data_IF_928909601677
#
_entry.id   IF_928909601677
#
_cell.length_a   1.000
_cell.length_b   1.000
_cell.length_c   1.000
_cell.angle_alpha   90.00
_cell.angle_beta   90.00
_cell.angle_gamma   90.00
#
_symmetry.space_group_name_H-M   'P 1'
#
loop_
_entity.id
_entity.type
_entity.pdbx_description
1 polymer ?
#
# COMPACT_ATOMS: atom_id res chain seq x y z
N UNK A 1 38.04 -6.07 3.03
CA UNK A 1 37.84 -5.09 1.89
C UNK A 1 36.37 -5.67 1.43
N UNK A 2 35.52 -4.87 1.78
CA UNK A 2 33.91 -4.95 1.30
C UNK A 2 34.00 -5.44 -0.12
N UNK A 3 32.86 -6.54 -0.14
CA UNK A 3 32.56 -7.60 -1.41
C UNK A 3 31.39 -6.11 -2.28
N UNK A 4 31.30 -5.24 -1.96
CA UNK A 4 30.27 -4.31 -2.49
C UNK A 4 31.02 -2.43 -2.80
N UNK A 5 32.22 -2.36 -2.79
CA UNK A 5 32.56 -1.59 -3.39
C UNK A 5 32.30 -1.07 -5.04
N UNK A 6 32.08 -2.17 -5.55
CA UNK A 6 31.93 -2.03 -7.01
C UNK A 6 29.97 -1.58 -7.70
N UNK A 7 30.02 -0.63 -7.35
CA UNK A 7 28.78 0.41 -8.36
C UNK A 7 29.21 1.28 -8.96
N UNK A 8 29.18 0.79 -10.09
CA UNK A 8 29.48 1.99 -11.34
C UNK A 8 28.19 2.99 -11.59
N UNK A 9 28.68 3.60 -11.03
CA UNK A 9 27.40 5.13 -11.10
C UNK A 9 26.96 5.41 -12.28
N UNK A 10 26.52 4.06 -13.34
CA UNK A 10 26.37 5.11 -14.76
C UNK A 10 24.99 4.46 -14.67
N UNK A 11 24.18 5.41 -15.06
CA UNK A 11 22.81 5.84 -15.36
C UNK A 11 22.56 4.59 -16.49
N UNK A 12 21.20 3.72 -15.46
CA UNK A 12 20.39 2.52 -16.29
C UNK A 12 19.81 3.07 -17.61
N UNK A 13 20.69 2.34 -19.01
CA UNK A 13 20.16 2.82 -20.04
C UNK A 13 19.06 1.69 -21.05
N UNK A 14 17.60 2.11 -20.29
CA UNK A 14 16.45 1.09 -20.68
C UNK A 14 16.25 1.42 -22.19
N UNK A 15 15.81 -0.08 -22.88
CA UNK A 15 16.18 0.35 -24.28
C UNK A 15 14.94 1.15 -25.31
N UNK A 16 14.18 1.95 -24.71
CA UNK A 16 13.40 3.17 -25.30
C UNK A 16 13.64 4.38 -24.79
N UNK A 17 15.03 4.57 -24.16
CA UNK A 17 15.34 6.20 -23.46
C UNK A 17 15.84 6.76 -24.83
N UNK A 18 15.10 6.96 -25.88
CA UNK A 18 15.57 8.29 -26.49
C UNK A 18 15.15 9.62 -26.23
N UNK A 19 15.77 10.26 -25.77
CA UNK A 19 15.97 11.84 -24.80
C UNK A 19 14.46 12.39 -25.15
N UNK A 20 13.34 12.40 -24.31
CA UNK A 20 12.25 12.94 -24.03
C UNK A 20 12.77 14.87 -24.00
N UNK A 21 12.92 14.96 -24.73
CA UNK A 21 12.76 16.85 -25.07
C UNK A 21 11.65 17.28 -24.31
N UNK A 22 11.26 18.08 -22.91
CA UNK A 22 10.17 18.53 -22.07
C UNK A 22 9.53 19.55 -23.20
N UNK A 23 8.22 19.23 -24.21
CA UNK A 23 7.62 20.25 -24.80
C UNK A 23 6.67 20.18 -23.84
N UNK A 24 6.01 22.17 -24.13
CA UNK A 24 5.25 22.25 -23.06
C UNK A 24 3.59 21.55 -23.46
N UNK A 25 2.88 22.15 -22.58
CA UNK A 25 1.69 21.30 -22.37
C UNK A 25 0.68 20.81 -23.95
N UNK A 26 0.45 19.58 -23.93
CA UNK A 26 -1.31 19.41 -24.87
C UNK A 26 -1.76 18.31 -24.02
N UNK A 27 -2.78 19.47 -23.16
CA UNK A 27 -3.49 18.64 -22.55
C UNK A 27 -4.95 17.92 -23.15
N UNK A 28 -5.20 18.08 -24.66
CA UNK A 28 -5.98 17.08 -25.22
C UNK A 28 -5.39 15.61 -25.80
N UNK A 29 -4.28 15.32 -25.66
CA UNK A 29 -3.72 13.61 -25.67
C UNK A 29 -4.04 12.93 -24.88
N UNK A 30 -4.19 13.58 -23.08
CA UNK A 30 -4.55 12.48 -22.46
C UNK A 30 -5.41 12.35 -21.51
N UNK A 31 -6.91 12.97 -22.06
CA UNK A 31 -8.05 12.67 -21.48
C UNK A 31 -8.28 11.49 -22.40
N UNK A 32 -7.66 11.88 -24.11
CA UNK A 32 -8.05 10.81 -24.94
C UNK A 32 -7.50 9.27 -24.79
N UNK A 33 -6.27 9.18 -23.70
CA UNK A 33 -5.76 8.07 -23.50
C UNK A 33 -6.61 7.56 -22.60
N UNK A 34 -7.15 8.43 -21.57
CA UNK A 34 -7.50 7.56 -20.33
C UNK A 34 -8.95 7.18 -20.75
N UNK A 35 -9.34 7.66 -21.75
CA UNK A 35 -10.66 7.43 -22.15
C UNK A 35 -10.73 6.08 -22.94
N UNK A 36 -9.50 6.19 -23.78
CA UNK A 36 -8.92 4.54 -24.28
C UNK A 36 -8.87 3.04 -23.36
N UNK A 37 -8.39 4.03 -22.11
CA UNK A 37 -7.73 2.47 -20.91
C UNK A 37 -9.07 2.28 -20.30
N UNK A 38 -9.97 3.51 -19.80
CA UNK A 38 -11.75 2.81 -19.59
C UNK A 38 -12.68 2.19 -20.78
N UNK A 39 -12.20 2.54 -22.04
CA UNK A 39 -13.11 1.21 -22.83
C UNK A 39 -12.47 0.20 -22.96
N UNK A 40 -11.16 -0.35 -22.69
CA UNK A 40 -10.52 -1.28 -22.81
C UNK A 40 -10.55 -2.18 -21.64
N UNK A 41 -10.98 -1.47 -20.24
CA UNK A 41 -11.83 -2.12 -19.13
C UNK A 41 -13.05 -2.28 -19.10
N UNK A 42 -13.83 -1.81 -19.85
CA UNK A 42 -15.31 -1.94 -20.00
C UNK A 42 -15.26 -3.38 -21.37
N UNK A 43 -14.39 -3.44 -22.09
CA UNK A 43 -14.84 -4.29 -23.30
C UNK A 43 -14.15 -5.75 -22.71
N UNK A 44 -13.26 -5.99 -22.19
CA UNK A 44 -12.94 -7.29 -21.11
C UNK A 44 -13.92 -7.95 -20.54
N UNK A 45 -15.00 -7.17 -19.99
CA UNK A 45 -15.61 -7.29 -18.83
C UNK A 45 -16.97 -7.80 -19.59
N UNK A 46 -17.49 -8.58 -20.77
CA UNK A 46 -18.06 -8.99 -21.15
C UNK A 46 -17.51 -10.60 -21.68
N UNK A 47 -17.17 -10.98 -20.90
CA UNK A 47 -17.12 -12.80 -20.65
C UNK A 47 -18.35 -12.95 -20.09
N UNK A 48 -19.56 -14.21 -20.54
CA UNK A 48 -20.78 -14.26 -19.70
C UNK A 48 -20.05 -14.55 -18.28
N UNK A 49 -20.12 -13.73 -17.44
CA UNK A 49 -20.16 -14.39 -15.70
C UNK A 49 -21.17 -14.74 -15.41
N UNK A 50 -21.28 -16.28 -15.07
CA UNK A 50 -22.20 -16.47 -14.08
C UNK A 50 -22.25 -16.03 -13.01
N UNK A 51 -23.29 -14.98 -12.59
CA UNK A 51 -23.20 -14.47 -11.93
C UNK A 51 -24.37 -15.24 -10.57
N UNK A 52 -23.27 -16.19 -10.01
CA UNK A 52 -24.07 -16.88 -8.71
C UNK A 52 -24.74 -16.11 -7.87
N UNK A 53 -26.11 -15.87 -7.42
CA UNK A 53 -26.96 -14.99 -6.73
C UNK A 53 -25.79 -15.26 -5.11
N UNK A 54 -25.31 -14.06 -4.70
CA UNK A 54 -24.74 -13.89 -3.09
C UNK A 54 -25.51 -14.99 -1.74
N UNK A 55 -24.69 -16.09 -1.62
CA UNK A 55 -25.67 -16.51 -0.44
C UNK A 55 -26.37 -15.49 0.62
N UNK A 56 -27.12 -15.71 1.48
CA UNK A 56 -27.81 -14.94 2.57
C UNK A 56 -26.17 -14.66 4.18
N UNK A 57 -26.09 -15.95 3.85
CA UNK A 57 -24.46 -15.53 4.79
C UNK A 57 -23.42 -14.58 4.48
N UNK A 58 -22.88 -14.38 2.79
CA UNK A 58 -22.26 -13.94 2.05
C UNK A 58 -22.55 -12.45 2.23
N UNK A 59 -24.28 -12.04 2.11
CA UNK A 59 -25.00 -10.89 1.76
C UNK A 59 -24.77 -10.19 3.72
N UNK A 60 -25.16 -10.94 4.38
CA UNK A 60 -24.76 -10.78 5.67
C UNK A 60 -23.14 -10.19 6.36
N UNK A 61 -21.88 -11.34 5.50
CA UNK A 61 -20.80 -10.48 5.81
C UNK A 61 -20.16 -9.94 5.00
N UNK A 62 -20.74 -9.56 3.87
CA UNK A 62 -20.44 -7.94 2.91
C UNK A 62 -21.03 -6.89 3.81
N UNK A 63 -21.97 -6.77 4.44
CA UNK A 63 -22.87 -6.00 5.18
C UNK A 63 -22.05 -5.79 6.58
N UNK A 64 -21.36 -6.63 7.36
CA UNK A 64 -20.64 -6.81 8.36
C UNK A 64 -18.86 -5.92 8.02
N UNK A 65 -18.46 -6.59 6.87
CA UNK A 65 -17.56 -6.02 6.90
C UNK A 65 -17.32 -4.02 5.87
N UNK A 66 -18.46 -4.03 5.11
CA UNK A 66 -18.55 -2.48 4.73
C UNK A 66 -18.61 -1.48 6.13
N UNK A 67 -19.49 -2.11 7.64
CA UNK A 67 -19.44 -1.51 8.33
C UNK A 67 -17.76 -1.08 8.83
N UNK A 68 -17.30 -2.68 9.53
CA UNK A 68 -16.00 -2.43 9.88
C UNK A 68 -14.93 -1.59 8.82
N UNK A 69 -15.39 -1.66 7.27
CA UNK A 69 -14.42 -0.93 6.85
C UNK A 69 -14.28 0.65 6.87
N UNK A 70 -15.35 1.37 7.27
CA UNK A 70 -16.03 2.52 7.63
C UNK A 70 -15.22 3.11 8.90
N UNK A 71 -15.71 2.02 9.73
CA UNK A 71 -14.76 2.78 11.13
C UNK A 71 -13.73 2.23 11.30
N UNK A 72 -12.68 1.44 10.50
CA UNK A 72 -11.68 1.68 10.40
C UNK A 72 -10.77 2.63 9.36
N UNK A 73 -11.84 3.49 8.40
CA UNK A 73 -11.68 4.35 7.90
C UNK A 73 -11.54 5.63 8.98
N UNK A 74 -12.55 5.76 9.64
CA UNK A 74 -12.81 6.53 10.74
C UNK A 74 -11.59 6.70 11.20
N UNK A 75 -11.03 5.54 12.21
CA UNK A 75 -9.73 5.60 12.66
C UNK A 75 -8.33 6.25 12.51
N UNK A 76 -8.37 5.52 11.45
CA UNK A 76 -7.00 5.82 10.11
C UNK A 76 -6.85 6.93 10.22
N UNK A 77 -7.92 8.20 9.46
CA UNK A 77 -8.73 9.38 9.24
C UNK A 77 -8.37 10.35 10.54
N UNK A 78 -8.69 9.93 11.94
CA UNK A 78 -8.66 10.39 13.16
C UNK A 78 -7.21 10.36 13.50
N UNK A 79 -6.41 9.92 12.84
CA UNK A 79 -4.85 9.78 13.37
C UNK A 79 -3.61 9.78 12.23
N UNK A 80 -2.96 10.73 12.43
CA UNK A 80 -1.97 11.63 11.95
C UNK A 80 -0.66 10.33 11.73
N UNK A 81 0.03 10.18 10.48
CA UNK A 81 1.16 9.29 10.54
C UNK A 81 2.17 9.40 11.99
N UNK A 82 2.09 10.75 12.05
CA UNK A 82 3.56 10.90 13.05
C UNK A 82 2.60 10.47 14.56
N UNK A 83 1.28 10.92 14.97
CA UNK A 83 0.95 10.53 15.89
C UNK A 83 1.13 8.90 16.39
N UNK A 84 0.56 8.07 15.24
CA UNK A 84 0.57 6.72 14.93
C UNK A 84 2.44 6.01 15.25
N UNK A 85 3.38 6.90 15.00
CA UNK A 85 4.79 6.73 15.59
C UNK A 85 4.73 7.14 16.77
N UNK A 86 4.46 8.28 17.53
CA UNK A 86 4.40 8.54 18.94
C UNK A 86 3.89 7.69 19.69
N UNK A 87 2.62 7.70 19.38
CA UNK A 87 1.84 6.09 20.03
C UNK A 87 2.92 4.85 20.33
N UNK A 88 2.95 4.64 18.84
CA UNK A 88 4.27 2.68 18.72
C UNK A 88 5.17 3.33 19.49
N UNK A 89 6.16 4.42 19.64
CA UNK A 89 7.37 4.97 20.40
C UNK A 89 6.76 4.91 21.56
N UNK A 90 5.35 5.23 22.48
CA UNK A 90 5.10 5.64 23.97
C UNK A 90 4.78 4.27 24.28
N UNK A 91 4.43 2.99 23.09
CA UNK A 91 4.28 1.72 23.53
C UNK A 91 5.59 0.89 23.76
N UNK A 92 6.46 1.22 23.44
CA UNK A 92 7.58 0.16 23.47
C UNK A 92 8.14 1.17 24.58
N UNK A 93 8.20 2.30 24.92
CA UNK A 93 8.92 2.99 25.80
C UNK A 93 8.51 2.15 27.41
N UNK A 94 7.46 2.09 27.65
CA UNK A 94 6.70 1.40 28.07
C UNK A 94 6.84 0.01 28.59
N UNK A 95 7.31 -0.78 27.60
CA UNK A 95 7.61 -2.22 27.65
C UNK A 95 8.76 -2.70 28.40
N UNK A 96 8.54 -3.47 29.20
CA UNK A 96 9.64 -4.03 29.94
C UNK A 96 10.44 -4.48 29.10
N UNK A 97 11.86 -4.46 29.59
CA UNK A 97 12.87 -5.15 28.58
C UNK A 97 13.26 -6.26 28.65
N UNK A 98 12.94 -6.97 29.99
CA UNK A 98 13.17 -8.25 30.68
C UNK A 98 11.61 -8.92 30.48
N UNK A 99 11.62 -10.31 30.57
CA UNK A 99 9.80 -10.92 30.13
C UNK A 99 10.34 -12.25 31.20
N UNK A 100 11.32 -12.18 32.12
CA UNK A 100 11.45 -12.75 33.14
C UNK A 100 12.39 -12.36 34.58
N UNK A 101 12.36 -13.16 35.37
CA UNK A 101 12.23 -12.61 36.79
C UNK A 101 14.13 -12.87 36.45
N UNK A 102 14.69 -12.03 37.11
CA UNK A 102 16.39 -12.32 37.63
C UNK A 102 16.20 -13.77 38.63
N UNK A 103 17.10 -14.33 38.34
CA UNK A 103 17.68 -15.73 39.18
C UNK A 103 17.51 -15.20 40.53
N UNK A 104 18.19 -15.40 41.90
CA UNK A 104 18.51 -14.86 42.39
C UNK A 104 20.18 -15.11 42.92
N UNK A 105 20.69 -16.20 42.06
CA UNK A 105 22.45 -16.31 41.90
C UNK A 105 22.77 -15.52 41.05
N UNK A 106 22.37 -14.54 40.39
CA UNK A 106 22.89 -13.20 39.43
C UNK A 106 24.38 -12.49 39.93
N UNK A 107 25.98 -13.50 40.07
CA UNK A 107 26.74 -11.80 40.26
C UNK A 107 26.52 -11.68 38.83
N UNK A 108 26.95 -9.93 38.67
CA UNK A 108 26.80 -9.44 37.52
C UNK A 108 27.73 -9.80 36.93
#
# INVERSE_FOLDING_TARGET
>A
MSEYECFGGGRLKLKNDSGIKKKKKKNKNKEKAIEKVNKGLEQEKVSKEYHVPSTKAELAFMKQQEKLQKEKILKIASTTHKQRVEEFNRHLDNLTEHFDIPKVSWTK
#
